data_IF_311867172765
#
_entry.id   IF_311867172765
#
_cell.length_a   1.000
_cell.length_b   1.000
_cell.length_c   1.000
_cell.angle_alpha   90.00
_cell.angle_beta   90.00
_cell.angle_gamma   90.00
#
_symmetry.space_group_name_H-M   'P 1'
#
loop_
_entity.id
_entity.type
_entity.pdbx_description
1 polymer ?
#
# COMPACT_ATOMS: atom_id res chain seq x y z
N UNK A 1 17.42 -7.59 -9.55
CA UNK A 1 17.80 -5.76 -7.87
C UNK A 1 16.21 -5.25 -8.24
N UNK A 2 15.87 -5.23 -9.15
CA UNK A 2 14.87 -4.49 -9.22
C UNK A 2 13.26 -4.75 -8.27
N UNK A 3 13.46 -6.15 -8.33
CA UNK A 3 12.83 -7.03 -8.12
C UNK A 3 12.40 -6.59 -6.39
N UNK A 4 13.49 -6.05 -5.25
CA UNK A 4 13.91 -6.09 -4.29
C UNK A 4 13.26 -4.68 -3.84
N UNK A 5 13.87 -3.83 -4.37
CA UNK A 5 13.58 -2.44 -4.62
C UNK A 5 11.69 -2.22 -4.60
N UNK A 6 11.19 -2.68 -5.76
CA UNK A 6 10.04 -2.15 -6.25
C UNK A 6 8.68 -3.16 -5.28
N UNK A 7 9.25 -4.51 -5.04
CA UNK A 7 8.08 -5.70 -4.42
C UNK A 7 7.48 -4.68 -2.99
N UNK A 8 8.40 -4.12 -2.01
CA UNK A 8 7.28 -3.97 -0.67
C UNK A 8 6.36 -3.00 -1.30
N UNK A 9 6.95 -2.23 -2.12
CA UNK A 9 5.77 -0.69 -2.47
C UNK A 9 4.60 -1.18 -2.73
N UNK A 10 4.98 -2.09 -3.68
CA UNK A 10 3.60 -2.73 -4.80
C UNK A 10 2.85 -2.76 -3.84
N UNK A 11 3.46 -4.47 -3.06
CA UNK A 11 2.59 -5.26 -1.76
C UNK A 11 2.00 -4.63 -1.03
N UNK A 12 2.33 -3.24 0.00
CA UNK A 12 1.33 -2.31 0.18
C UNK A 12 0.41 -1.89 -0.65
N UNK A 13 0.87 -1.49 -1.75
CA UNK A 13 -0.21 -0.59 -2.77
C UNK A 13 -1.19 -1.78 -2.63
N UNK A 14 -1.08 -3.12 -3.23
CA UNK A 14 -2.01 -3.85 -3.24
C UNK A 14 -2.47 -4.77 -2.55
N UNK A 15 -2.50 -4.62 -0.88
CA UNK A 15 -2.80 -4.72 0.45
C UNK A 15 -3.87 -3.66 0.48
N UNK A 16 -3.27 -2.20 0.30
CA UNK A 16 -4.54 -1.24 0.50
C UNK A 16 -5.52 -1.44 -0.32
N UNK A 17 -5.70 -2.36 -1.67
CA UNK A 17 -6.90 -2.45 -2.26
C UNK A 17 -7.43 -3.89 -2.39
N UNK A 18 -6.92 -4.78 -2.28
CA UNK A 18 -7.75 -6.23 -1.52
C UNK A 18 -7.36 -7.08 -0.18
N UNK A 19 -6.71 -6.38 0.73
CA UNK A 19 -6.74 -6.91 1.64
C UNK A 19 -5.63 -8.34 1.98
N UNK A 20 -5.99 -9.30 2.08
CA UNK A 20 -4.98 -10.40 2.36
C UNK A 20 -5.07 -11.13 1.33
N UNK A 21 -6.12 -10.87 0.11
CA UNK A 21 -5.43 -11.54 -1.32
C UNK A 21 -4.23 -11.03 -1.63
N UNK A 22 -4.00 -10.09 -1.49
CA UNK A 22 -2.05 -9.14 -2.07
C UNK A 22 -1.51 -10.03 -2.51
N UNK A 23 -0.64 -10.77 -1.28
CA UNK A 23 0.08 -11.93 -2.04
C UNK A 23 -0.09 -12.83 -3.30
N UNK A 24 -1.35 -13.53 -3.80
CA UNK A 24 -1.96 -14.26 -4.60
C UNK A 24 -1.82 -13.32 -6.17
N UNK A 25 -2.57 -11.43 -5.73
CA UNK A 25 -2.45 -11.02 -6.93
C UNK A 25 -0.98 -10.38 -7.29
N UNK A 26 -0.29 -10.45 -6.29
CA UNK A 26 1.27 -9.83 -6.55
C UNK A 26 2.08 -11.24 -7.12
N UNK A 27 1.32 -12.82 -6.92
CA UNK A 27 2.25 -13.19 -7.73
C UNK A 27 1.60 -13.60 -8.83
N UNK A 28 0.14 -13.44 -9.40
CA UNK A 28 0.09 -13.31 -10.45
C UNK A 28 0.76 -12.19 -11.28
N UNK A 29 0.68 -10.92 -10.27
CA UNK A 29 1.36 -9.80 -11.32
C UNK A 29 3.01 -9.61 -12.02
N UNK A 30 3.44 -10.37 -10.74
CA UNK A 30 4.77 -10.81 -11.01
C UNK A 30 4.97 -11.63 -12.22
N UNK A 31 4.35 -12.28 -12.44
CA UNK A 31 4.43 -13.48 -13.69
C UNK A 31 3.86 -12.75 -14.94
N UNK A 32 3.11 -11.90 -14.87
CA UNK A 32 2.79 -10.72 -15.84
C UNK A 32 4.44 -9.70 -16.13
N UNK A 33 4.75 -9.32 -15.52
CA UNK A 33 5.72 -7.79 -15.09
C UNK A 33 6.58 -9.49 -15.92
N UNK A 34 7.32 -10.21 -15.27
CA UNK A 34 8.28 -11.17 -15.72
C UNK A 34 8.22 -11.52 -17.10
N UNK A 35 6.94 -12.03 -18.05
CA UNK A 35 6.59 -12.25 -19.32
C UNK A 35 7.29 -10.76 -19.87
N UNK A 36 6.69 -9.56 -19.60
CA UNK A 36 6.69 -8.46 -20.32
C UNK A 36 8.11 -7.74 -20.42
N UNK A 37 9.04 -8.04 -19.00
CA UNK A 37 10.30 -7.45 -19.05
C UNK A 37 10.84 -6.77 -19.94
N UNK A 38 11.23 -7.93 -20.68
CA UNK A 38 11.85 -8.01 -22.29
C UNK A 38 11.68 -6.52 -23.02
N UNK A 39 10.34 -6.25 -23.27
CA UNK A 39 9.91 -5.02 -23.52
C UNK A 39 9.74 -3.59 -22.74
N UNK A 40 10.15 -3.94 -21.63
CA UNK A 40 9.81 -2.64 -21.35
C UNK A 40 11.23 -1.73 -21.83
N UNK A 41 11.10 -0.32 -21.97
CA UNK A 41 11.94 0.64 -22.02
C UNK A 41 11.78 1.54 -20.87
N UNK A 42 12.69 2.09 -20.48
CA UNK A 42 12.71 3.24 -19.68
C UNK A 42 13.50 3.25 -17.95
N UNK A 43 13.34 4.34 -17.59
CA UNK A 43 14.43 4.30 -16.35
C UNK A 43 13.60 3.53 -14.74
N UNK A 44 14.12 3.76 -14.04
CA UNK A 44 13.93 3.28 -12.50
C UNK A 44 12.44 3.88 -12.17
N UNK A 45 11.40 5.47 -12.42
CA UNK A 45 10.44 5.54 -12.22
C UNK A 45 9.52 5.10 -13.23
N UNK A 46 9.72 4.71 -14.55
CA UNK A 46 9.31 4.30 -15.35
C UNK A 46 8.92 3.06 -14.72
N UNK A 47 9.70 2.25 -14.38
CA UNK A 47 9.73 0.53 -14.37
C UNK A 47 8.52 0.87 -13.24
N UNK A 48 8.64 1.43 -11.85
CA UNK A 48 8.10 1.77 -11.09
C UNK A 48 6.32 2.03 -11.41
N UNK A 49 6.10 2.93 -12.14
CA UNK A 49 4.88 3.33 -12.80
C UNK A 49 4.46 2.57 -13.78
N UNK A 50 5.20 1.45 -14.48
CA UNK A 50 4.47 0.29 -14.97
C UNK A 50 4.11 -0.64 -14.46
N UNK A 51 5.16 -1.50 -13.74
CA UNK A 51 4.79 -2.56 -12.03
C UNK A 51 3.46 -1.87 -11.95
N UNK A 52 3.27 -0.62 -11.60
CA UNK A 52 2.20 -0.59 -10.64
C UNK A 52 1.34 -0.71 -11.19
N UNK A 53 1.25 0.00 -12.88
CA UNK A 53 -0.05 -0.01 -13.98
C UNK A 53 -0.40 -1.89 -13.44
N UNK A 54 0.32 -2.85 -13.93
CA UNK A 54 0.11 -4.42 -14.02
C UNK A 54 -1.07 -4.91 -12.21
N UNK A 55 0.39 -4.51 -11.64
CA UNK A 55 -0.53 -4.69 -10.34
C UNK A 55 -1.87 -3.87 -9.87
N UNK A 56 -2.57 -2.74 -10.39
CA UNK A 56 -3.71 -2.43 -10.69
C UNK A 56 -4.44 -3.11 -11.38
N UNK A 57 -3.97 -3.32 -12.72
CA UNK A 57 -4.77 -4.04 -13.19
C UNK A 57 -5.10 -5.46 -12.29
N UNK A 58 -4.42 -6.10 -12.18
CA UNK A 58 -4.97 -7.73 -11.44
C UNK A 58 -5.47 -7.30 -10.23
N UNK A 59 -5.25 -6.34 -9.82
CA UNK A 59 -5.71 -5.99 -8.14
C UNK A 59 -7.27 -5.71 -8.83
N UNK A 60 -7.98 -4.83 -9.61
CA UNK A 60 -9.13 -4.38 -10.28
C UNK A 60 -9.97 -5.72 -10.45
N UNK A 61 -9.00 -6.73 -11.61
CA UNK A 61 -9.82 -8.10 -11.94
C UNK A 61 -9.80 -8.87 -10.81
N UNK A 62 -9.07 -9.21 -9.66
CA UNK A 62 -9.39 -9.99 -8.22
C UNK A 62 -10.42 -9.29 -7.76
N UNK A 63 -11.17 -7.76 -7.72
CA UNK A 63 -12.06 -7.35 -7.23
C UNK A 63 -13.47 -7.83 -7.97
N UNK A 64 -13.36 -7.55 -9.49
CA UNK A 64 -14.05 -7.37 -10.47
C UNK A 64 -14.85 -8.99 -10.09
N UNK A 65 -14.16 -9.91 -10.58
CA UNK A 65 -14.20 -11.77 -10.16
C UNK A 65 -14.95 -11.76 -8.55
N UNK A 66 -14.49 -11.49 -7.54
CA UNK A 66 -15.22 -11.54 -6.24
C UNK A 66 -16.58 -10.88 -6.17
N UNK A 67 -16.60 -9.55 -7.03
CA UNK A 67 -18.24 -9.30 -7.21
C UNK A 67 -18.89 -9.77 -7.78
N UNK A 68 -18.57 -10.68 -8.77
CA UNK A 68 -19.30 -11.87 -9.84
C UNK A 68 -19.77 -12.70 -9.25
N UNK A 69 -18.52 -13.70 -8.27
CA UNK A 69 -18.99 -14.32 -7.71
C UNK A 69 -18.56 -14.52 -6.03
N UNK A 70 -19.38 -14.21 -4.88
CA UNK A 70 -19.28 -14.05 -3.71
C UNK A 70 -19.23 -15.22 -2.99
N UNK A 71 -17.82 -15.09 -2.75
CA UNK A 71 -17.37 -16.75 -1.92
C UNK A 71 -18.42 -16.42 -0.54
N UNK A 72 -19.05 -17.75 -0.30
CA UNK A 72 -19.53 -17.66 1.29
C UNK A 72 -18.93 -17.06 2.46
N UNK A 73 -19.28 -16.30 3.39
CA UNK A 73 -18.29 -15.96 4.42
C UNK A 73 -17.72 -16.83 5.40
N UNK A 74 -16.22 -17.14 4.94
CA UNK A 74 -15.77 -17.80 6.06
C UNK A 74 -16.31 -17.59 7.29
N UNK A 75 -17.03 -17.80 8.00
CA UNK A 75 -17.16 -16.86 9.68
C UNK A 75 -15.59 -17.98 10.27
N UNK A 76 -14.97 -16.46 10.95
CA UNK A 76 -14.11 -17.04 12.02
C UNK A 76 -13.39 -17.92 12.13
N UNK A 77 -11.96 -17.08 12.65
CA UNK A 77 -10.83 -18.29 13.34
C UNK A 77 -9.64 -18.94 12.46
N UNK A 78 -8.92 -18.34 12.64
CA UNK A 78 -7.74 -18.42 13.49
C UNK A 78 -6.60 -17.53 13.84
N UNK A 79 -6.43 -17.11 14.96
CA UNK A 79 -4.97 -16.42 14.56
C UNK A 79 -3.75 -17.39 14.46
N UNK A 80 -3.12 -17.41 13.05
CA UNK A 80 -2.00 -18.00 13.05
C UNK A 80 -0.88 -17.08 13.37
N UNK A 81 -0.46 -17.88 14.72
CA UNK A 81 0.84 -17.41 15.22
C UNK A 81 1.33 -18.48 14.60
N UNK A 82 2.74 -17.66 13.82
CA UNK A 82 3.77 -18.41 13.21
C UNK A 82 4.75 -18.00 13.05
N UNK A 83 5.90 -18.33 14.32
CA UNK A 83 7.15 -18.00 14.67
C UNK A 83 8.30 -18.45 14.04
N UNK A 84 8.59 -17.22 12.89
CA UNK A 84 9.76 -17.42 11.80
C UNK A 84 10.68 -16.56 12.21
N UNK A 85 11.97 -17.34 12.01
CA UNK A 85 13.01 -16.70 13.11
C UNK A 85 13.50 -15.42 13.51
N UNK A 86 13.55 -15.31 14.97
CA UNK A 86 14.49 -13.79 15.29
C UNK A 86 13.87 -12.54 14.32
N UNK A 87 12.41 -12.03 14.35
CA UNK A 87 12.16 -10.94 14.40
C UNK A 87 12.34 -10.78 16.14
N UNK A 88 13.06 -9.46 15.78
CA UNK A 88 13.33 -8.49 17.28
C UNK A 88 12.14 -7.78 17.43
N UNK A 89 11.63 -7.63 18.47
CA UNK A 89 10.44 -6.55 19.24
C UNK A 89 9.99 -5.41 18.05
N UNK A 90 11.25 -5.05 17.78
CA UNK A 90 10.80 -3.35 17.13
C UNK A 90 10.24 -3.80 15.80
N UNK A 91 10.84 -5.09 15.03
CA UNK A 91 10.71 -5.71 13.76
C UNK A 91 8.76 -6.20 13.93
N UNK A 92 8.39 -6.17 14.82
CA UNK A 92 6.91 -7.31 15.24
C UNK A 92 6.32 -5.53 15.03
N UNK A 93 6.78 -4.92 15.99
CA UNK A 93 5.83 -3.29 15.98
C UNK A 93 6.27 -2.34 15.23
N UNK A 94 6.61 -2.28 14.28
CA UNK A 94 6.98 -2.21 12.50
C UNK A 94 6.06 -3.01 11.87
N UNK A 95 6.32 -3.88 11.96
CA UNK A 95 5.05 -5.13 10.94
C UNK A 95 3.44 -4.13 11.33
N UNK A 96 3.47 -4.66 12.61
CA UNK A 96 1.97 -3.86 13.27
C UNK A 96 1.37 -2.41 12.88
N UNK A 97 2.70 -1.91 13.16
CA UNK A 97 2.07 -0.18 12.72
C UNK A 97 1.92 -0.08 11.19
N UNK A 98 2.88 -0.60 10.29
CA UNK A 98 2.38 -1.22 8.66
C UNK A 98 0.72 -1.55 8.46
N UNK A 99 0.56 -2.73 8.73
CA UNK A 99 -0.74 -3.00 8.69
C UNK A 99 -1.80 -2.01 8.96
N UNK A 100 -1.87 -1.73 10.51
CA UNK A 100 -2.36 -0.48 10.70
C UNK A 100 -2.70 0.86 10.13
N UNK A 101 -1.52 0.94 9.42
CA UNK A 101 -1.12 2.19 8.20
C UNK A 101 -2.05 1.32 7.04
N UNK A 102 -2.23 0.75 7.17
CA UNK A 102 -2.46 0.18 5.42
C UNK A 102 -4.09 -0.01 5.68
N UNK A 103 -4.28 -0.37 6.89
CA UNK A 103 -5.95 -0.23 7.47
C UNK A 103 -6.73 0.93 7.21
N UNK A 104 -5.81 1.80 7.90
CA UNK A 104 -6.73 3.41 7.51
C UNK A 104 -6.32 3.66 6.06
N UNK A 105 -5.22 3.18 5.43
CA UNK A 105 -5.97 3.79 4.00
C UNK A 105 -6.77 3.28 3.56
N UNK A 106 -6.81 2.05 3.52
CA UNK A 106 -7.71 1.22 2.93
C UNK A 106 -9.46 1.48 3.27
N UNK A 107 -9.43 2.60 4.53
CA UNK A 107 -10.90 2.85 5.77
C UNK A 107 -11.04 4.37 4.32
N UNK A 108 -10.12 4.61 3.78
CA UNK A 108 -10.57 5.95 2.22
C UNK A 108 -11.42 5.45 1.38
N UNK A 109 -12.17 6.74 0.92
CA UNK A 109 -12.80 6.25 -0.57
C UNK A 109 -11.57 5.96 -1.75
N UNK A 110 -11.73 4.76 -2.33
CA UNK A 110 -10.88 4.37 -3.14
C UNK A 110 -10.11 5.05 -3.95
N UNK A 111 -10.52 5.99 -4.38
CA UNK A 111 -9.69 7.46 -4.97
C UNK A 111 -8.65 8.11 -4.59
N UNK A 112 -8.69 8.19 -3.23
CA UNK A 112 -8.02 8.63 -2.35
C UNK A 112 -6.96 7.70 -1.44
N UNK A 113 -7.60 6.40 -1.26
CA UNK A 113 -6.67 5.48 -0.93
C UNK A 113 -5.18 5.43 -2.15
N UNK A 114 -6.23 4.99 -2.86
CA UNK A 114 -5.21 4.70 -4.25
C UNK A 114 -4.42 6.14 -4.66
N UNK A 115 -4.63 7.21 -4.76
CA UNK A 115 -3.43 8.01 -5.12
C UNK A 115 -2.38 8.44 -3.90
N UNK A 116 -2.73 7.92 -2.30
CA UNK A 116 -1.80 8.35 -1.49
C UNK A 116 -1.26 6.40 -1.37
N UNK A 117 -1.77 5.58 -1.73
CA UNK A 117 -0.19 4.71 -1.75
C UNK A 117 0.58 4.51 -2.93
N UNK A 118 0.11 5.23 -4.11
CA UNK A 118 0.86 5.44 -5.16
C UNK A 118 1.95 6.38 -5.07
N UNK A 119 1.53 7.65 -4.37
CA UNK A 119 2.43 8.94 -4.47
C UNK A 119 3.26 8.51 -2.87
N UNK A 120 3.00 7.96 -2.08
CA UNK A 120 3.73 8.11 -0.83
C UNK A 120 4.51 6.62 -0.86
N UNK A 121 3.67 5.64 -0.97
CA UNK A 121 4.37 4.27 -0.57
C UNK A 121 4.83 3.97 -2.07
N UNK A 122 4.05 3.59 -3.38
CA UNK A 122 5.08 3.51 -4.20
C UNK A 122 5.76 4.59 -4.83
N UNK A 123 6.09 6.03 -4.33
CA UNK A 123 6.63 6.93 -4.94
C UNK A 123 6.89 7.47 -5.94
N UNK A 124 5.93 7.14 -7.22
CA UNK A 124 5.08 7.78 -8.27
C UNK A 124 5.27 8.90 -8.24
N UNK A 125 5.41 9.90 -8.73
CA UNK A 125 5.55 11.71 -9.14
C UNK A 125 3.98 11.62 -9.37
N UNK A 126 3.68 13.16 -9.43
CA UNK A 126 1.77 13.18 -9.76
C UNK A 126 1.21 12.63 -11.19
N UNK A 127 2.34 13.05 -12.30
CA UNK A 127 1.87 12.49 -13.54
C UNK A 127 1.79 11.26 -13.64
N UNK A 128 3.16 10.35 -13.26
CA UNK A 128 3.33 8.67 -13.50
C UNK A 128 1.95 8.18 -12.66
N UNK A 129 1.44 8.71 -11.54
CA UNK A 129 0.29 7.89 -10.59
C UNK A 129 -0.83 8.67 -10.96
N UNK A 130 -0.92 9.59 -12.09
CA UNK A 130 -1.70 9.97 -12.87
C UNK A 130 -2.35 8.92 -14.32
N UNK A 131 -1.26 8.42 -14.65
CA UNK A 131 -0.92 6.99 -16.03
C UNK A 131 -1.47 6.49 -15.37
N UNK A 132 -0.72 5.54 -14.24
CA UNK A 132 -1.70 4.52 -13.44
C UNK A 132 -3.24 4.05 -13.18
N UNK A 133 -3.68 5.65 -12.65
CA UNK A 133 -4.96 5.91 -12.29
C UNK A 133 -5.93 6.29 -13.59
N UNK A 134 -5.86 6.33 -14.77
CA UNK A 134 -6.24 6.82 -15.92
C UNK A 134 -6.95 8.13 -15.47
N UNK A 135 -6.39 8.99 -14.63
CA UNK A 135 -6.71 10.44 -14.66
C UNK A 135 -6.26 11.75 -14.50
N UNK A 136 -6.11 12.94 -14.29
CA UNK A 136 -5.68 14.03 -14.35
C UNK A 136 -4.46 14.10 -13.52
N UNK A 137 -3.58 14.79 -13.71
CA UNK A 137 -1.95 14.99 -12.60
C UNK A 137 -2.80 15.79 -11.67
N UNK A 138 -3.54 17.07 -11.74
CA UNK A 138 -4.74 17.73 -10.80
C UNK A 138 -5.49 16.96 -9.65
N UNK A 139 -6.56 15.83 -10.26
CA UNK A 139 -7.16 14.99 -9.80
C UNK A 139 -6.96 14.25 -8.85
N UNK A 140 -5.24 13.65 -9.14
CA UNK A 140 -4.19 12.68 -8.26
C UNK A 140 -3.77 13.56 -6.59
N UNK A 141 -3.92 14.81 -7.16
CA UNK A 141 -2.68 15.49 -6.40
C UNK A 141 -4.04 15.82 -5.23
N UNK A 142 -5.19 16.40 -5.90
CA UNK A 142 -6.25 16.59 -5.31
C UNK A 142 -6.35 15.71 -4.22
N UNK A 143 -7.57 14.56 -5.03
CA UNK A 143 -7.21 13.34 -3.97
C UNK A 143 -6.28 12.43 -2.99
N UNK A 144 -4.84 12.39 -3.36
CA UNK A 144 -3.96 12.25 -2.32
C UNK A 144 -4.01 13.36 -1.13
N UNK A 145 -4.13 14.72 -1.35
CA UNK A 145 -4.09 16.04 -0.20
C UNK A 145 -5.38 15.41 0.62
N UNK A 146 -6.67 15.22 -0.21
CA UNK A 146 -8.25 14.74 0.92
C UNK A 146 -7.93 13.70 1.61
N UNK A 147 -7.29 12.63 0.83
CA UNK A 147 -6.75 11.22 1.65
C UNK A 147 -6.07 11.59 2.69
N UNK A 148 -4.79 12.51 2.81
CA UNK A 148 -3.82 12.33 4.05
C UNK A 148 -4.73 13.15 4.56
N UNK A 149 -5.21 14.33 4.58
CA UNK A 149 -5.99 15.41 5.50
C UNK A 149 -7.26 14.32 6.10
N UNK A 150 -7.87 13.40 5.86
CA UNK A 150 -8.20 12.52 6.32
C UNK A 150 -7.84 11.80 7.24
N UNK A 151 -6.64 10.88 6.71
CA UNK A 151 -5.95 10.10 7.94
C UNK A 151 -5.38 11.01 9.02
N UNK A 152 -4.75 12.14 8.82
CA UNK A 152 -4.53 13.24 9.64
C UNK A 152 -5.46 13.52 10.94
N UNK A 153 -6.91 13.40 10.62
CA UNK A 153 -7.97 13.90 11.13
C UNK A 153 -8.07 12.42 12.31
N UNK A 154 -8.00 10.89 11.29
CA UNK A 154 -8.20 10.16 12.35
C UNK A 154 -6.99 9.62 13.60
N UNK A 155 -5.94 9.78 13.23
CA UNK A 155 -4.85 9.88 13.74
C UNK A 155 -5.41 11.03 14.87
N UNK A 156 -5.21 12.27 14.70
CA UNK A 156 -5.42 13.25 15.96
C UNK A 156 -6.69 13.16 16.91
N UNK A 157 -7.90 12.19 16.15
CA UNK A 157 -8.88 12.00 16.84
C UNK A 157 -8.62 10.80 17.95
N UNK A 158 -7.47 10.19 17.57
CA UNK A 158 -7.03 8.71 18.28
C UNK A 158 -5.94 8.83 18.98
N UNK A 159 -5.55 10.12 19.10
CA UNK A 159 -4.63 10.67 20.08
C UNK A 159 -3.01 9.83 19.75
N UNK A 160 -2.37 10.36 18.71
CA UNK A 160 -0.57 10.63 19.13
C UNK A 160 -0.16 10.84 20.31
N UNK A 161 0.01 9.69 21.09
CA UNK A 161 0.45 9.59 22.63
C UNK A 161 1.56 10.61 22.34
N UNK A 162 1.21 11.96 23.31
CA UNK A 162 2.37 12.76 23.46
C UNK A 162 3.04 12.54 24.38
N UNK A 163 3.43 11.76 24.52
CA UNK A 163 5.58 11.30 25.28
C UNK A 163 5.86 12.85 25.41
N UNK A 164 5.83 13.68 26.19
CA UNK A 164 6.36 14.69 26.44
C UNK A 164 7.81 14.42 26.94
N UNK A 165 8.40 15.23 25.80
CA UNK A 165 10.00 15.01 25.51
C UNK A 165 10.67 14.85 27.51
N UNK A 166 11.23 14.08 28.23
CA UNK A 166 11.82 14.41 29.02
C UNK A 166 13.08 15.00 29.01
N UNK A 167 12.75 16.41 28.98
CA UNK A 167 13.58 17.22 29.22
C UNK A 167 14.81 17.15 30.33
N UNK A 168 15.65 16.54 29.65
CA UNK A 168 17.08 15.99 30.48
C UNK A 168 17.64 17.73 30.66
N UNK A 169 17.70 17.90 32.05
CA UNK A 169 17.77 19.62 32.40
C UNK A 169 17.01 19.31 34.04
N UNK A 170 17.94 19.23 34.69
CA UNK A 170 19.22 20.08 35.32
C UNK A 170 19.77 19.47 36.18
N UNK A 171 21.38 20.30 35.63
CA UNK A 171 22.29 19.85 37.19
C UNK A 171 22.31 20.86 38.04
N UNK A 172 22.30 20.59 39.03
CA UNK A 172 23.29 20.98 40.53
C UNK A 172 24.05 19.58 41.06
#
# INVERSE_FOLDING_TARGET
>A
MAYRFVQPGLLAYVRGLVGDDAEDVMSDAWLEIARDLGRFKGDGAGFRGWTATIARHRALDHLRRQRVRPRPSALEQDVLDLPGPQSTYDQAMEALSTEYALELVGGLPRDQAEAVLLRVVVGLDGPAAARVLGKRPGAVRTAAYRGLKRLARQLGADGVTDEPSRTLGEST
#
